data_IF_203163923904
#
_entry.id   IF_203163923904
#
_cell.length_a   1.000
_cell.length_b   1.000
_cell.length_c   1.000
_cell.angle_alpha   90.00
_cell.angle_beta   90.00
_cell.angle_gamma   90.00
#
_symmetry.space_group_name_H-M   'P 1'
#
loop_
_entity.id
_entity.type
_entity.pdbx_description
1 polymer ?
#
# COMPACT_ATOMS: atom_id res chain seq x y z
N UNK A 1 -6.22 -17.95 9.83
CA UNK A 1 -6.22 -16.86 9.12
C UNK A 1 -4.88 -15.59 9.14
N UNK A 2 -3.97 -15.94 8.05
CA UNK A 2 -2.22 -14.99 8.33
C UNK A 2 -3.02 -13.41 8.41
N UNK A 3 -2.81 -12.92 9.89
CA UNK A 3 -3.01 -11.57 9.62
C UNK A 3 -1.56 -10.39 9.43
N UNK A 4 -1.43 -9.93 8.85
CA UNK A 4 -0.03 -8.85 9.04
C UNK A 4 -0.61 -8.21 9.98
N UNK A 5 1.13 -7.59 10.48
CA UNK A 5 1.05 -6.69 11.32
C UNK A 5 1.24 -5.23 10.77
N UNK A 6 1.15 -4.19 11.13
CA UNK A 6 1.97 -3.08 10.38
C UNK A 6 2.87 -2.68 11.17
N UNK A 7 4.08 -2.18 10.44
CA UNK A 7 4.29 -1.80 9.54
C UNK A 7 4.54 -2.66 8.68
N UNK A 8 4.03 -3.60 7.16
CA UNK A 8 4.18 -4.71 6.65
C UNK A 8 3.46 -5.62 5.94
N UNK A 9 3.45 -6.05 5.45
CA UNK A 9 2.31 -7.36 4.56
C UNK A 9 3.12 -8.54 4.63
N UNK A 10 2.01 -9.45 4.91
CA UNK A 10 2.63 -11.07 3.90
C UNK A 10 2.10 -11.88 2.84
N UNK A 11 3.34 -12.65 2.80
CA UNK A 11 2.36 -13.59 1.14
C UNK A 11 1.37 -14.60 1.97
N UNK A 12 0.53 -14.69 1.52
CA UNK A 12 -0.82 -15.65 1.53
C UNK A 12 -1.19 -16.76 0.16
N UNK A 13 -0.27 -17.26 -0.01
CA UNK A 13 -0.51 -18.19 -1.51
C UNK A 13 0.36 -16.76 -2.77
N UNK A 14 -0.56 -16.73 -3.50
CA UNK A 14 -0.80 -15.71 -4.28
C UNK A 14 -0.66 -14.11 -3.73
N UNK A 15 -1.72 -14.15 -2.71
CA UNK A 15 -2.03 -12.99 -2.01
C UNK A 15 -0.76 -12.32 -0.93
N UNK A 16 -0.82 -10.86 -1.38
CA UNK A 16 0.04 -10.00 -0.29
C UNK A 16 -0.61 -9.42 0.49
N UNK A 17 -1.06 -9.61 1.68
CA UNK A 17 -1.96 -8.98 2.36
C UNK A 17 -1.00 -8.08 3.12
N UNK A 18 -1.52 -6.55 3.29
CA UNK A 18 -0.81 -5.45 3.72
C UNK A 18 -1.46 -5.07 4.88
N UNK A 19 -0.88 -4.97 6.35
CA UNK A 19 -1.89 -4.24 7.33
C UNK A 19 -1.57 -2.55 6.97
N UNK A 20 -2.62 -2.13 7.53
CA UNK A 20 -3.21 -0.13 7.46
C UNK A 20 -3.31 -0.02 8.56
N UNK A 21 -2.58 0.55 9.28
CA UNK A 21 -3.95 1.39 10.76
C UNK A 21 -3.41 3.19 9.97
N UNK A 22 -5.40 3.73 10.22
CA UNK A 22 -5.32 4.49 10.04
C UNK A 22 -4.98 5.62 11.17
N UNK A 23 -4.49 6.77 11.11
CA UNK A 23 -4.30 7.35 11.88
C UNK A 23 -4.81 9.08 11.74
N UNK A 24 -5.28 10.09 12.60
CA UNK A 24 -5.80 11.02 12.09
C UNK A 24 -4.83 12.06 11.55
N UNK A 25 -4.00 11.77 10.76
CA UNK A 25 -3.47 12.38 9.57
C UNK A 25 -3.88 11.63 8.08
N UNK A 26 -4.51 10.93 8.57
CA UNK A 26 -5.13 9.72 7.24
C UNK A 26 -6.90 10.68 7.02
N UNK A 27 -7.18 10.63 8.23
CA UNK A 27 -8.82 11.17 8.44
C UNK A 27 -8.88 13.03 7.39
N UNK A 28 -10.37 13.46 6.95
CA UNK A 28 -10.45 14.35 6.92
C UNK A 28 -11.86 15.03 7.65
N UNK A 29 -12.49 16.16 7.51
CA UNK A 29 -13.26 17.24 7.78
C UNK A 29 -14.26 16.24 8.03
N UNK A 30 -14.73 15.12 7.15
CA UNK A 30 -15.86 14.73 7.20
C UNK A 30 -16.24 13.12 8.20
N UNK A 31 -15.10 13.26 9.22
CA UNK A 31 -14.48 11.79 9.90
C UNK A 31 -13.78 10.48 9.40
N UNK A 32 -14.28 10.41 7.98
CA UNK A 32 -13.45 9.60 7.66
C UNK A 32 -12.17 9.43 7.14
N UNK A 33 -11.56 8.68 6.77
CA UNK A 33 -10.29 8.59 5.46
C UNK A 33 -10.52 9.35 4.48
N UNK A 34 -10.13 10.17 4.13
CA UNK A 34 -9.68 10.88 2.93
C UNK A 34 -9.30 10.16 1.91
N UNK A 35 -10.00 10.13 0.72
CA UNK A 35 -9.82 9.39 -0.28
C UNK A 35 -8.47 9.04 -1.29
N UNK A 36 -8.03 10.12 -0.85
CA UNK A 36 -6.79 9.87 -1.87
C UNK A 36 -5.01 9.38 -0.94
N UNK A 37 -5.65 9.25 0.08
CA UNK A 37 -5.22 8.19 1.40
C UNK A 37 -4.78 6.83 1.29
N UNK A 38 -6.06 6.10 0.55
CA UNK A 38 -5.81 4.66 0.07
C UNK A 38 -4.74 4.48 -1.33
N UNK A 39 -4.96 5.66 -2.12
CA UNK A 39 -3.51 5.50 -3.62
C UNK A 39 -2.28 5.13 -2.46
N UNK A 40 -2.37 6.49 -1.37
CA UNK A 40 -0.81 5.98 -0.75
C UNK A 40 -0.59 4.60 0.00
N UNK A 41 -1.45 4.03 0.69
CA UNK A 41 -1.35 3.20 1.25
C UNK A 41 -1.45 1.92 0.42
N UNK A 42 -1.79 1.70 -1.08
CA UNK A 42 -2.00 1.00 -2.12
C UNK A 42 -0.30 0.67 -2.33
N UNK A 43 0.15 2.22 -2.72
CA UNK A 43 1.52 2.35 -2.83
C UNK A 43 2.39 1.82 -1.52
N UNK A 44 2.36 1.95 -0.82
CA UNK A 44 3.41 1.37 0.53
C UNK A 44 3.02 -0.37 0.23
N UNK A 45 2.07 -0.62 0.21
CA UNK A 45 1.60 -2.09 -0.18
C UNK A 45 1.59 -3.21 -1.05
N UNK A 46 2.43 -2.33 -2.17
CA UNK A 46 2.96 -2.51 -3.63
C UNK A 46 4.49 -2.49 -3.33
N UNK A 47 5.18 -1.43 -2.31
CA UNK A 47 6.45 -1.45 -2.40
C UNK A 47 7.17 -2.33 -0.95
N UNK A 48 6.06 -2.81 -0.55
CA UNK A 48 6.42 -3.91 0.39
C UNK A 48 6.48 -4.89 -0.11
N UNK A 49 5.29 -5.66 -1.06
CA UNK A 49 5.23 -6.89 -1.97
C UNK A 49 6.23 -6.52 -2.66
N UNK A 50 7.06 -5.93 -3.56
CA UNK A 50 8.37 -6.18 -4.26
C UNK A 50 9.56 -6.09 -2.74
N UNK A 51 9.83 -5.60 -2.19
CA UNK A 51 10.73 -6.03 -0.78
C UNK A 51 10.21 -7.78 -0.16
N UNK A 52 9.35 -7.92 -0.62
CA UNK A 52 8.98 -9.52 0.22
C UNK A 52 9.50 -10.41 -1.05
N UNK A 53 9.25 -10.26 -2.25
CA UNK A 53 10.07 -10.71 -3.41
C UNK A 53 11.49 -10.64 -3.87
N UNK A 54 12.24 -9.45 -3.02
CA UNK A 54 13.43 -9.58 -3.23
C UNK A 54 13.85 -8.91 -4.47
N UNK A 55 12.77 -7.96 -4.45
CA UNK A 55 13.06 -7.18 -5.91
C UNK A 55 13.04 -5.70 -5.53
N UNK A 56 14.29 -5.15 -5.78
CA UNK A 56 15.22 -3.83 -5.18
C UNK A 56 15.17 -3.16 -6.64
N UNK A 57 13.87 -2.14 -6.31
CA UNK A 57 14.00 -1.21 -7.24
C UNK A 57 14.77 -0.04 -6.83
N UNK A 58 15.40 0.23 -6.14
CA UNK A 58 16.83 1.25 -6.35
C UNK A 58 17.75 0.82 -6.64
N UNK A 59 17.87 -0.41 -6.64
CA UNK A 59 19.15 -0.66 -7.28
C UNK A 59 18.75 -1.05 -9.37
N UNK A 60 17.08 -1.34 -9.20
CA UNK A 60 16.97 -1.01 -10.54
C UNK A 60 17.28 0.13 -11.02
N UNK A 61 16.95 1.07 -10.62
CA UNK A 61 17.06 2.51 -10.78
C UNK A 61 18.43 2.79 -11.36
N UNK A 62 19.48 2.76 -9.84
CA UNK A 62 20.70 3.17 -9.90
C UNK A 62 21.20 2.11 -11.20
N UNK A 63 20.84 0.89 -11.84
CA UNK A 63 21.99 0.38 -12.54
C UNK A 63 21.25 0.51 -13.68
N UNK A 64 20.40 1.53 -14.01
CA UNK A 64 20.08 1.75 -15.65
C UNK A 64 18.75 0.73 -16.21
N UNK A 65 18.73 -0.33 -15.34
CA UNK A 65 17.41 -1.28 -15.86
C UNK A 65 16.02 -0.59 -15.73
N UNK A 66 15.76 0.47 -15.18
CA UNK A 66 14.74 1.38 -15.27
C UNK A 66 13.59 1.44 -13.55
N UNK A 67 12.68 2.31 -13.90
CA UNK A 67 11.53 2.50 -12.98
C UNK A 67 10.34 1.86 -12.69
N UNK A 68 10.04 1.65 -11.88
CA UNK A 68 8.41 0.93 -11.87
C UNK A 68 7.59 2.03 -11.92
N UNK A 69 7.02 2.84 -12.73
CA UNK A 69 6.38 3.64 -12.88
C UNK A 69 4.48 3.08 -12.73
N UNK A 70 3.74 4.04 -12.07
CA UNK A 70 2.45 3.63 -12.16
C UNK A 70 1.47 4.26 -13.37
N UNK A 71 0.91 3.58 -14.21
CA UNK A 71 1.01 4.13 -15.53
C UNK A 71 -0.95 3.95 -15.49
N UNK A 72 -1.63 3.38 -14.47
CA UNK A 72 -3.28 3.45 -14.69
C UNK A 72 -3.80 2.88 -13.29
N UNK A 73 -4.81 3.51 -12.54
CA UNK A 73 -5.13 3.38 -11.66
C UNK A 73 -7.01 3.40 -11.94
N UNK A 74 -7.48 2.34 -11.07
CA UNK A 74 -9.54 2.13 -11.28
C UNK A 74 -9.22 1.63 -9.84
N UNK A 75 -9.97 2.68 -9.46
CA UNK A 75 -10.92 2.73 -7.68
C UNK A 75 -12.05 2.44 -7.64
N UNK A 76 -12.51 2.17 -6.62
CA UNK A 76 -14.19 2.39 -6.40
C UNK A 76 -14.09 2.15 -5.13
N UNK A 77 -14.48 3.63 -4.31
CA UNK A 77 -14.49 3.27 -2.63
C UNK A 77 -16.21 2.72 -2.29
N UNK A 78 -16.18 1.66 -1.56
CA UNK A 78 -17.48 1.01 -1.47
C UNK A 78 -17.75 1.69 0.39
N UNK A 79 -17.12 1.83 1.19
CA UNK A 79 -17.32 1.64 2.58
C UNK A 79 -16.33 2.69 3.20
N UNK A 80 -15.97 3.83 3.98
CA UNK A 80 -15.35 4.40 4.86
C UNK A 80 -14.33 3.75 5.81
N UNK A 81 -12.99 3.87 5.67
CA UNK A 81 -12.44 3.36 6.93
C UNK A 81 -12.25 4.67 7.84
N UNK A 82 -12.02 4.65 9.15
CA UNK A 82 -12.30 5.41 10.16
C UNK A 82 -11.27 5.10 11.16
N UNK A 83 -10.71 6.66 11.82
CA UNK A 83 -9.53 6.70 12.71
C UNK A 83 -9.79 5.11 13.86
N UNK A 84 -8.63 4.43 13.82
CA UNK A 84 -8.63 3.57 14.61
C UNK A 84 -8.33 3.74 16.23
#
# INVERSE_FOLDING_TARGET
MISPTPPGGILDGARHLYAVRVYYEDTDLSGITYHANYLRWFERARSDLLRVLEIDQRAAIESGEGAYALSEVNLKYLRPAKLD
#
